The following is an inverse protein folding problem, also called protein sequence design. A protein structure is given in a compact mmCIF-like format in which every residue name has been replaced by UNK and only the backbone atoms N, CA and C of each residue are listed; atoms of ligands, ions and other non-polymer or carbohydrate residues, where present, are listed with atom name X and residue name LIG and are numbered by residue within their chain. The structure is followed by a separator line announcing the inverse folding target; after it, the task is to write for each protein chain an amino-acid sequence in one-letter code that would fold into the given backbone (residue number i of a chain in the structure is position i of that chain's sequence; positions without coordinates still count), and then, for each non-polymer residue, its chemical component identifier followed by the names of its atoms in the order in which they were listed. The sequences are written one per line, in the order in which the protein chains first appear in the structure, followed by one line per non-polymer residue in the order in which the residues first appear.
data_IF_660859145184
#
_entry.id   IF_660859145184
#
_cell.length_a   1.000
_cell.length_b   1.000
_cell.length_c   1.000
_cell.angle_alpha   90.00
_cell.angle_beta   90.00
_cell.angle_gamma   90.00
#
_symmetry.space_group_name_H-M   'P 1'
#
loop_
_entity.id
_entity.type
_entity.pdbx_description
1 polymer ?
#
# COMPACT_ATOMS: atom_id res chain seq x y z
N UNK A 1 -7.63 -22.21 2.10
CA UNK A 1 -7.55 -20.39 1.83
C UNK A 1 -6.20 -20.00 2.44
N UNK A 2 -5.99 -18.76 1.04
CA UNK A 2 -4.98 -17.53 1.08
C UNK A 2 -5.74 -16.67 1.83
N UNK A 3 -4.54 -16.65 2.66
CA UNK A 3 -4.51 -15.40 3.71
C UNK A 3 -4.80 -13.77 3.34
N UNK A 4 -5.83 -12.96 3.51
CA UNK A 4 -6.16 -12.10 2.77
C UNK A 4 -5.31 -11.05 3.43
N UNK A 5 -4.43 -11.09 4.56
CA UNK A 5 -3.52 -9.67 4.59
C UNK A 5 -1.86 -10.57 4.09
N UNK A 6 -1.52 -11.08 4.34
CA UNK A 6 0.12 -11.78 3.77
C UNK A 6 0.22 -12.77 2.77
N UNK A 7 -1.30 -13.29 1.98
CA UNK A 7 -1.27 -13.82 0.81
C UNK A 7 -0.55 -15.74 0.95
N UNK A 8 0.01 -15.75 2.40
CA UNK A 8 -0.05 -17.47 2.30
C UNK A 8 -1.21 -18.01 2.96
N UNK A 9 -0.88 -19.25 1.85
CA UNK A 9 -1.92 -20.27 2.23
C UNK A 9 -2.06 -20.88 3.52
N UNK A 10 -3.21 -20.71 4.04
CA UNK A 10 -3.64 -20.83 5.48
C UNK A 10 -4.89 -22.33 5.43
N UNK A 11 -5.24 -23.21 6.64
CA UNK A 11 -6.44 -24.13 6.59
C UNK A 11 -7.41 -23.38 6.57
N UNK A 12 -8.54 -24.33 5.90
CA UNK A 12 -9.63 -23.16 5.65
C UNK A 12 -10.61 -23.16 7.06
N UNK A 13 -10.08 -23.73 7.64
CA UNK A 13 -10.96 -24.13 9.62
C UNK A 13 -9.82 -22.67 10.36
N UNK A 14 -8.94 -22.15 9.95
CA UNK A 14 -8.20 -21.32 10.60
C UNK A 14 -8.97 -20.11 11.25
N UNK A 15 -8.87 -20.05 12.52
CA UNK A 15 -9.53 -18.18 12.43
C UNK A 15 -8.43 -17.38 13.08
N UNK A 16 -7.30 -17.55 13.07
CA UNK A 16 -5.89 -16.85 12.51
C UNK A 16 -5.34 -17.29 11.45
N UNK A 17 -4.53 -15.93 10.99
CA UNK A 17 -3.25 -16.58 10.05
C UNK A 17 -2.37 -16.73 11.03
N UNK A 18 -1.42 -18.10 11.09
CA UNK A 18 -0.29 -18.53 12.07
C UNK A 18 0.95 -17.89 11.63
N UNK A 19 0.96 -16.84 10.46
CA UNK A 19 1.87 -16.51 9.34
C UNK A 19 2.17 -14.43 10.21
N UNK A 20 0.67 -14.25 10.18
CA UNK A 20 0.73 -12.37 10.13
C UNK A 20 -0.56 -11.86 11.61
N UNK A 21 -1.04 -13.50 12.19
CA UNK A 21 -1.91 -13.04 13.15
C UNK A 21 -3.17 -12.77 13.16
N UNK A 22 -3.24 -12.29 11.88
CA UNK A 22 -4.57 -11.55 11.39
C UNK A 22 -5.76 -12.57 11.72
N UNK A 23 -7.12 -12.50 12.14
CA UNK A 23 -8.24 -12.72 12.67
C UNK A 23 -8.89 -13.46 11.34
N UNK A 24 -9.04 -14.53 10.76
CA UNK A 24 -9.62 -15.07 9.90
C UNK A 24 -11.18 -15.08 9.72
N UNK A 25 -12.00 -14.73 8.74
CA UNK A 25 -13.42 -14.73 8.66
C UNK A 25 -13.64 -15.87 8.61
N UNK A 26 -13.87 -16.98 9.32
CA UNK A 26 -15.02 -17.59 8.71
C UNK A 26 -16.32 -17.87 7.82
N UNK A 27 -16.46 -18.00 6.53
CA UNK A 27 -17.88 -17.89 5.79
C UNK A 27 -18.10 -16.39 5.46
N UNK A 28 -17.23 -15.64 5.58
CA UNK A 28 -17.15 -14.15 4.82
C UNK A 28 -16.46 -14.15 3.76
N UNK A 29 -16.89 -14.01 2.80
CA UNK A 29 -15.93 -13.37 1.72
C UNK A 29 -15.62 -11.62 1.75
N UNK A 30 -14.53 -11.20 2.20
CA UNK A 30 -14.19 -10.25 2.13
C UNK A 30 -14.55 -8.95 0.95
N UNK A 31 -15.04 -7.84 1.84
CA UNK A 31 -15.70 -7.19 1.22
C UNK A 31 -15.02 -6.57 -0.28
N UNK A 32 -15.22 -6.17 -1.22
CA UNK A 32 -14.38 -5.54 -2.00
C UNK A 32 -13.62 -4.11 -1.55
N UNK A 33 -13.99 -3.36 -0.89
CA UNK A 33 -13.50 -2.40 0.03
C UNK A 33 -12.64 -3.15 1.21
N UNK A 34 -12.64 -4.04 1.92
CA UNK A 34 -11.32 -4.45 2.50
C UNK A 34 -10.56 -5.18 1.44
N UNK A 35 -10.59 -5.68 0.11
CA UNK A 35 -9.51 -6.01 -0.85
C UNK A 35 -8.98 -5.03 -1.13
N UNK A 36 -9.63 -3.79 -1.42
CA UNK A 36 -8.49 -2.64 -1.81
C UNK A 36 -7.95 -1.84 -0.60
N UNK A 37 -8.41 -1.88 0.53
CA UNK A 37 -7.80 -1.34 1.58
C UNK A 37 -6.55 -2.35 1.72
N UNK A 38 -6.16 -3.66 1.96
CA UNK A 38 -5.62 -4.50 2.16
C UNK A 38 -4.45 -4.49 1.15
N UNK A 39 -4.79 -3.85 -0.14
CA UNK A 39 -3.77 -4.09 -1.17
C UNK A 39 -2.55 -2.41 -0.89
N UNK A 40 -3.39 -1.39 -0.33
CA UNK A 40 -2.60 -0.59 0.27
C UNK A 40 -1.85 -0.09 1.13
N UNK A 41 -2.85 -1.28 2.12
CA UNK A 41 -1.62 -1.66 3.53
C UNK A 41 -0.60 -2.48 3.08
N UNK A 42 -0.79 -3.12 2.10
CA UNK A 42 0.48 -4.00 1.69
C UNK A 42 1.46 -3.06 0.73
N UNK A 43 1.23 -2.13 0.39
CA UNK A 43 1.90 -1.01 -0.58
C UNK A 43 2.83 -0.36 0.92
N UNK A 44 2.09 -0.18 2.04
CA UNK A 44 2.49 0.66 3.53
C UNK A 44 3.78 -0.20 3.55
N UNK A 45 3.11 -1.24 3.89
CA UNK A 45 3.86 -2.89 4.66
C UNK A 45 5.24 -2.94 3.57
N UNK A 46 5.15 -2.86 2.63
CA UNK A 46 6.69 -3.27 1.56
C UNK A 46 7.64 -2.37 1.79
N UNK A 47 6.83 -0.83 1.94
CA UNK A 47 7.58 0.11 2.15
C UNK A 47 8.84 0.03 3.94
N UNK A 48 7.54 -0.34 5.09
CA UNK A 48 8.30 -0.57 5.89
C UNK A 48 9.22 -1.80 6.07
N UNK A 49 9.01 -3.31 5.25
CA UNK A 49 10.21 -3.98 5.29
C UNK A 49 10.82 -3.70 4.23
N UNK A 50 11.02 -2.74 3.63
CA UNK A 50 12.44 -2.60 2.44
C UNK A 50 12.16 -3.58 1.71
N UNK A 51 10.73 -3.62 1.18
CA UNK A 51 10.74 -4.66 -0.15
C UNK A 51 10.02 -4.00 -1.61
N UNK A 52 11.13 -3.86 -1.83
CA UNK A 52 10.77 -3.38 -3.07
C UNK A 52 10.19 -4.53 -4.54
N UNK A 53 10.30 -5.66 -4.31
CA UNK A 53 9.36 -6.90 -5.44
C UNK A 53 8.22 -6.81 -4.66
N UNK A 54 7.85 -6.47 -3.72
CA UNK A 54 6.57 -6.59 -3.00
C UNK A 54 5.56 -5.41 -3.58
N UNK A 55 6.68 -4.23 -3.58
CA UNK A 55 5.96 -2.90 -3.65
C UNK A 55 5.53 -2.64 -5.72
N UNK A 56 6.92 -3.39 -6.39
CA UNK A 56 6.21 -3.81 -7.93
C UNK A 56 5.09 -4.68 -8.06
N UNK A 57 5.02 -5.42 -7.43
CA UNK A 57 4.05 -6.77 -7.26
C UNK A 57 2.22 -5.74 -7.19
N UNK A 58 2.31 -4.25 -6.32
CA UNK A 58 0.95 -4.53 -6.35
C UNK A 58 0.73 -3.14 -7.01
N UNK A 59 1.51 -2.88 -8.33
CA UNK A 59 1.35 -1.81 -9.02
C UNK A 59 0.99 -2.40 -10.33
N UNK A 60 0.34 -1.44 -11.07
CA UNK A 60 0.39 -1.49 -12.34
C UNK A 60 1.43 -1.30 -13.43
N UNK A 61 2.36 -2.44 -13.83
CA UNK A 61 3.86 -1.93 -14.38
C UNK A 61 3.72 -0.94 -15.84
N UNK A 62 2.21 -0.82 -16.42
CA UNK A 62 2.71 -0.18 -17.71
C UNK A 62 1.86 1.48 -17.37
N UNK A 63 1.61 1.67 -16.37
CA UNK A 63 0.56 2.72 -16.34
C UNK A 63 0.51 3.29 -14.97
N UNK A 64 1.50 3.00 -14.11
CA UNK A 64 2.06 3.50 -12.56
C UNK A 64 2.35 5.10 -12.86
N UNK A 65 1.91 5.78 -11.94
CA UNK A 65 2.22 7.29 -11.91
C UNK A 65 2.00 7.46 -10.64
N UNK A 66 2.79 8.84 -10.25
CA UNK A 66 3.01 8.82 -8.83
C UNK A 66 3.49 10.76 -8.39
N UNK A 67 2.69 10.85 -7.77
CA UNK A 67 2.38 12.02 -7.21
C UNK A 67 3.44 12.01 -5.84
N UNK A 68 4.34 12.67 -5.25
CA UNK A 68 5.39 12.29 -4.15
C UNK A 68 4.77 13.30 -3.09
N UNK A 69 5.17 13.07 -1.96
CA UNK A 69 5.26 14.01 -0.78
C UNK A 69 6.80 14.32 0.12
N UNK A 70 7.55 13.56 -0.81
CA UNK A 70 9.52 14.03 -0.98
C UNK A 70 9.61 14.89 -2.11
N UNK A 71 10.43 15.87 -1.95
CA UNK A 71 11.07 16.29 -3.25
C UNK A 71 11.66 15.36 -4.21
N UNK A 72 11.31 15.83 -5.58
CA UNK A 72 10.65 17.47 -6.08
C UNK A 72 9.59 17.75 -5.96
N UNK A 73 8.48 16.77 -5.09
CA UNK A 73 7.10 16.77 -5.67
C UNK A 73 6.35 16.36 -6.87
N UNK A 74 7.30 16.03 -7.98
CA UNK A 74 6.77 16.08 -9.43
C UNK A 74 5.94 14.58 -9.55
N UNK A 75 5.63 14.65 -10.63
CA UNK A 75 4.98 13.32 -11.37
C UNK A 75 5.98 12.57 -11.71
N UNK A 76 5.77 11.27 -11.25
CA UNK A 76 7.18 10.21 -11.12
C UNK A 76 6.21 8.97 -12.30
N UNK A 77 7.09 8.70 -13.10
CA UNK A 77 6.05 7.42 -14.38
C UNK A 77 6.91 5.83 -14.01
N UNK A 78 7.41 6.16 -14.81
CA UNK A 78 8.55 4.53 -14.71
C UNK A 78 9.15 4.64 -13.89
N UNK A 79 10.22 5.79 -13.95
CA UNK A 79 11.46 5.87 -12.42
C UNK A 79 10.33 5.96 -10.76
N UNK A 80 9.38 6.18 -10.96
CA UNK A 80 9.12 6.09 -9.45
C UNK A 80 9.62 4.85 -8.70
N UNK A 81 9.33 3.64 -9.12
CA UNK A 81 9.46 2.32 -7.92
C UNK A 81 11.02 2.41 -8.01
N UNK A 82 12.10 2.74 -8.89
CA UNK A 82 13.21 2.71 -8.70
C UNK A 82 13.89 3.63 -7.78
N UNK A 83 13.31 5.21 -8.06
CA UNK A 83 13.75 5.84 -6.77
C UNK A 83 13.21 5.46 -5.38
N UNK A 84 11.73 5.30 -5.13
CA UNK A 84 11.74 4.54 -3.80
C UNK A 84 12.52 3.18 -3.47
N UNK A 85 13.00 2.11 -4.57
CA UNK A 85 13.52 1.37 -3.99
C UNK A 85 15.11 1.47 -3.46
N UNK A 86 15.65 2.83 -4.26
CA UNK A 86 16.86 3.60 -3.86
C UNK A 86 16.87 3.92 -1.89
N UNK A 87 15.50 4.58 -1.81
CA UNK A 87 15.25 5.51 -0.65
C UNK A 87 15.00 4.01 0.07
N UNK A 88 14.38 3.15 -0.38
CA UNK A 88 14.44 2.23 0.94
C UNK A 88 15.73 1.10 1.68
N UNK A 89 16.19 1.81 0.30
CA UNK A 89 18.22 0.57 0.75
C UNK A 89 18.62 1.76 2.34
N UNK A 90 18.25 3.10 2.42
CA UNK A 90 18.71 3.83 3.77
C UNK A 90 17.58 4.35 4.25
N UNK A 91 16.42 3.68 4.39
CA UNK A 91 15.16 3.61 5.36
C UNK A 91 15.11 2.44 6.65
N UNK A 92 15.05 3.54 7.34
CA UNK A 92 15.30 2.73 9.29
C UNK A 92 14.34 3.41 9.71
N UNK A 93 13.60 2.45 10.82
CA UNK A 93 12.63 2.61 11.92
C UNK A 93 11.13 3.25 11.31
N UNK A 94 11.14 2.33 10.59
CA UNK A 94 9.48 2.99 10.28
C UNK A 94 9.00 2.59 10.51
N UNK A 95 7.72 3.91 11.32
CA UNK A 95 6.25 3.26 11.44
C UNK A 95 5.22 4.09 10.92
N UNK A 96 4.23 3.34 10.97
CA UNK A 96 2.96 4.25 10.69
C UNK A 96 2.01 4.19 11.13
N UNK A 97 0.84 5.20 11.06
CA UNK A 97 -0.84 4.91 11.87
C UNK A 97 -1.45 5.48 9.93
N UNK A 98 -2.22 4.97 10.21
CA UNK A 98 -3.56 5.22 8.92
C UNK A 98 -4.95 5.37 9.76
N UNK A 99 -5.89 6.35 8.90
CA UNK A 99 -6.83 6.76 8.80
C UNK A 99 -7.68 7.50 8.23
N UNK A 100 -9.29 7.83 8.47
CA UNK A 100 -9.95 8.49 7.99
C UNK A 100 -10.28 7.62 6.59
N UNK A 101 -9.93 6.30 6.20
CA UNK A 101 -10.34 5.90 5.16
C UNK A 101 -11.50 5.64 4.62
N UNK A 102 -11.87 5.97 3.32
CA UNK A 102 -12.76 6.47 2.25
C UNK A 102 -12.51 5.29 0.66
N UNK A 103 -13.24 4.43 0.65
CA UNK A 103 -12.76 3.06 -0.53
C UNK A 103 -14.28 3.27 -1.29
N UNK A 104 -14.24 4.22 -2.44
CA UNK A 104 -15.30 3.91 -3.36
C UNK A 104 -15.09 2.63 -4.45
N UNK A 105 -16.09 2.20 -4.85
CA UNK A 105 -15.86 1.12 -6.13
C UNK A 105 -16.79 1.66 -7.45
N UNK A 106 -16.04 1.43 -8.45
CA UNK A 106 -17.09 1.61 -9.84
C UNK A 106 -16.33 0.42 -10.93
N UNK A 107 -17.48 -1.09 -10.91
CA UNK A 107 -17.01 -1.05 -11.61
C UNK A 107 -15.17 -1.94 -11.59
N UNK A 108 -14.70 -2.11 -12.49
CA UNK A 108 -13.31 -2.32 -12.13
C UNK A 108 -12.38 -1.66 -12.00
N UNK A 109 -12.88 -0.14 -11.40
CA UNK A 109 -11.74 1.05 -10.95
C UNK A 109 -12.40 1.25 -9.57
N UNK A 110 -11.25 1.84 -8.43
CA UNK A 110 -11.54 1.91 -7.38
C UNK A 110 -10.67 3.30 -7.45
N UNK A 111 -11.49 4.39 -6.12
CA UNK A 111 -10.39 5.01 -5.26
C UNK A 111 -10.30 4.65 -4.17
N UNK A 112 -9.24 5.09 -3.55
CA UNK A 112 -8.77 5.00 -1.79
C UNK A 112 -8.15 6.20 -1.73
N UNK A 113 -8.64 6.90 -0.12
CA UNK A 113 -8.36 8.10 0.49
C UNK A 113 -8.49 7.94 1.88
N UNK A 114 -7.24 8.10 2.30
CA UNK A 114 -6.93 8.11 3.79
C UNK A 114 -6.07 9.08 4.44
N UNK A 115 -5.68 8.85 5.53
CA UNK A 115 -4.78 9.65 6.28
C UNK A 115 -3.64 8.64 6.69
N UNK A 116 -2.47 8.90 6.56
CA UNK A 116 -1.02 8.42 7.20
C UNK A 116 -0.36 9.44 8.04
N UNK A 117 -0.08 9.06 9.09
CA UNK A 117 1.09 9.75 9.72
C UNK A 117 1.95 8.43 10.03
N UNK A 118 3.48 8.50 9.42
CA UNK A 118 4.88 8.29 9.15
C UNK A 118 5.88 8.87 10.08
N UNK A 119 6.84 7.85 10.34
CA UNK A 119 8.05 8.65 11.12
C UNK A 119 9.04 7.20 10.63
N UNK A 120 9.94 7.79 10.87
CA UNK A 120 10.96 7.18 10.30
C UNK A 120 12.55 7.42 10.27
N UNK A 121 13.73 6.98 9.53
CA UNK A 121 15.07 7.76 9.33
C UNK A 121 15.47 7.40 8.01
N UNK A 122 15.72 8.39 7.25
CA UNK A 122 16.89 8.45 6.12
C UNK A 122 17.87 8.61 5.65
N UNK A 123 19.32 7.92 5.96
CA UNK A 123 20.27 8.17 6.29
C UNK A 123 20.56 9.15 8.06
N UNK A 124 21.01 10.01 7.72
CA UNK A 124 20.93 11.23 9.19
C UNK A 124 19.49 11.62 9.56
N UNK A 125 18.80 11.79 8.56
CA UNK A 125 17.49 12.48 8.80
C UNK A 125 16.42 11.48 8.81
N UNK A 126 16.04 12.36 10.21
CA UNK A 126 14.51 11.90 10.78
C UNK A 126 13.87 12.41 10.30
N UNK A 127 12.39 11.48 10.44
CA UNK A 127 11.55 12.70 9.88
C UNK A 127 10.15 12.16 10.24
N UNK A 128 9.47 13.18 10.55
CA UNK A 128 7.57 12.54 11.34
C UNK A 128 6.71 13.11 10.37
N UNK A 129 6.04 13.08 9.42
CA UNK A 129 4.73 13.20 8.49
C UNK A 129 4.10 12.70 8.33
N UNK A 130 2.68 13.57 8.11
CA UNK A 130 1.55 13.62 8.13
C UNK A 130 1.29 13.61 6.61
N UNK A 131 0.55 12.66 5.89
CA UNK A 131 -0.06 13.05 4.73
C UNK A 131 -1.58 12.50 4.07
N UNK A 132 -1.88 13.40 3.06
CA UNK A 132 -3.31 13.28 2.70
C UNK A 132 -2.67 11.90 1.49
N UNK A 133 -3.92 10.62 0.72
CA UNK A 133 -3.14 10.08 0.71
C UNK A 133 -4.47 9.73 -0.67
N UNK A 134 -4.37 9.91 -2.06
CA UNK A 134 -5.17 9.31 -2.76
C UNK A 134 -4.94 8.43 -3.71
N UNK A 135 -5.47 6.96 -3.97
CA UNK A 135 -4.73 6.37 -4.70
C UNK A 135 -5.69 5.79 -5.80
N UNK A 136 -5.57 5.12 -7.13
CA UNK A 136 -6.62 5.14 -8.13
C UNK A 136 -6.31 3.58 -8.27
N UNK A 137 -7.23 2.61 -8.51
CA UNK A 137 -6.66 0.83 -8.66
C UNK A 137 -7.87 0.47 -9.83
N UNK A 138 -6.96 -0.51 -10.87
CA UNK A 138 -8.16 -1.13 -11.83
C UNK A 138 -7.93 -2.45 -11.83
N UNK A 139 -9.15 -3.07 -11.70
CA UNK A 139 -8.74 -4.14 -12.18
C UNK A 139 -9.01 -5.02 -13.36
N UNK A 140 -7.64 -5.87 -13.56
CA UNK A 140 -7.42 -6.55 -14.91
C UNK A 140 -7.48 -7.57 -14.83
N UNK A 141 -7.42 -9.04 -15.49
CA UNK A 141 -7.60 -9.88 -15.52
C UNK A 141 -7.43 -10.84 -14.38
N UNK A 142 -8.94 -10.49 -13.54
CA UNK A 142 -9.13 -10.64 -12.01
C UNK A 142 -8.22 -10.10 -10.63
N UNK A 143 -7.28 -9.22 -11.27
CA UNK A 143 -6.41 -8.85 -9.89
C UNK A 143 -6.41 -7.02 -10.68
N UNK A 144 -6.82 -6.53 -8.94
CA UNK A 144 -6.23 -5.01 -8.56
C UNK A 144 -5.16 -4.61 -8.83
N UNK A 145 -5.14 -4.03 -9.53
CA UNK A 145 -3.41 -3.16 -9.28
C UNK A 145 -3.96 -1.66 -8.94
N UNK A 146 -2.34 -0.99 -8.90
CA UNK A 146 -2.47 0.63 -8.16
C UNK A 146 -1.97 1.30 -9.24
N UNK A 147 -3.09 2.03 -9.82
CA UNK A 147 -2.26 2.91 -11.18
C UNK A 147 -1.94 4.16 -10.93
N UNK A 148 -2.48 4.62 -10.20
CA UNK A 148 -1.92 6.00 -9.53
C UNK A 148 -2.11 6.49 -8.12
N UNK A 149 -0.56 7.51 -7.33
CA UNK A 149 -1.17 7.48 -6.08
C UNK A 149 -0.64 9.15 -6.07
N UNK A 150 -1.85 9.30 -4.82
CA UNK A 150 -0.76 11.07 -4.78
C UNK A 150 -0.70 11.50 -3.43
N UNK A 151 0.65 11.38 -2.92
CA UNK A 151 0.46 11.92 -1.66
C UNK A 151 1.04 13.20 -1.37
N UNK A 152 0.55 14.05 -0.35
CA UNK A 152 0.63 15.28 -0.16
C UNK A 152 0.65 15.38 0.95
N UNK A 153 1.38 16.37 1.81
CA UNK A 153 1.69 16.31 3.37
C UNK A 153 0.48 17.26 3.54
N UNK A 154 0.56 17.33 5.01
CA UNK A 154 -0.29 18.66 5.43
C UNK A 154 0.84 19.72 5.80
N UNK A 155 -0.28 20.96 5.61
CA UNK A 155 0.33 22.17 5.91
C UNK A 155 1.26 22.61 7.20
#
# INVERSE_FOLDING_TARGET
MICPNCGKEVPDYANFCKYCGIRLAKGKQLSMQDTIRNILIRRIEGIRNRDPKALKNLVDQKYYTKFDDWPPFDLQEREALKNEAKALKVLKEYEYETGNWKIQIFGDSAIATFIIAYRGQIRDLKFDIKSRVSAFLLKRDGEWKIVHEHWSRFP
#
